data_IF_657318008337
#
_entry.id   IF_657318008337
#
_cell.length_a   1.000
_cell.length_b   1.000
_cell.length_c   1.000
_cell.angle_alpha   90.00
_cell.angle_beta   90.00
_cell.angle_gamma   90.00
#
_symmetry.space_group_name_H-M   'P 1'
#
loop_
_entity.id
_entity.type
_entity.pdbx_description
1 polymer ?
#
# COMPACT_ATOMS: atom_id res chain seq x y z
N UNK A 1 -11.84 -20.66 -1.61
CA UNK A 1 -11.01 -18.86 -1.87
C UNK A 1 -10.14 -19.27 -2.85
N UNK A 2 -9.46 -18.51 -3.35
CA UNK A 2 -8.25 -17.90 -4.47
C UNK A 2 -7.39 -16.97 -3.76
N UNK A 3 -6.11 -17.15 -3.80
CA UNK A 3 -5.22 -16.01 -3.16
C UNK A 3 -4.28 -15.84 -4.15
N UNK A 4 -3.88 -14.71 -4.65
CA UNK A 4 -3.09 -14.24 -5.45
C UNK A 4 -2.03 -13.36 -5.24
N UNK A 5 -0.34 -13.63 -5.46
CA UNK A 5 0.62 -13.40 -5.21
C UNK A 5 1.31 -12.75 -6.05
N UNK A 6 1.98 -11.68 -5.75
CA UNK A 6 3.04 -11.22 -6.79
C UNK A 6 4.51 -10.91 -5.92
N UNK A 7 5.52 -10.27 -6.87
CA UNK A 7 7.02 -9.90 -5.87
C UNK A 7 7.91 -9.25 -7.36
N UNK A 8 9.06 -8.68 -6.50
CA UNK A 8 9.70 -8.42 -8.38
C UNK A 8 9.90 -9.76 -8.78
N UNK A 9 10.54 -9.55 -10.40
CA UNK A 9 10.36 -10.52 -11.43
C UNK A 9 11.93 -10.08 -11.89
N UNK A 10 12.20 -8.72 -11.48
CA UNK A 10 13.52 -7.90 -12.59
C UNK A 10 14.13 -7.61 -11.09
N UNK A 11 15.95 -7.27 -11.14
CA UNK A 11 16.29 -6.35 -10.05
C UNK A 11 15.90 -5.26 -9.86
N UNK A 12 15.60 -5.16 -8.47
CA UNK A 12 15.21 -3.68 -8.06
C UNK A 12 16.22 -3.13 -7.34
N UNK A 13 16.04 -1.57 -7.10
CA UNK A 13 17.10 -1.06 -5.80
C UNK A 13 16.07 -0.33 -4.83
N UNK A 14 16.07 -0.60 -4.21
CA UNK A 14 14.85 -0.27 -3.03
C UNK A 14 15.42 0.86 -2.12
N UNK A 15 14.46 1.45 -1.58
CA UNK A 15 14.32 2.82 -0.88
C UNK A 15 15.52 2.92 0.14
N UNK A 16 15.86 1.09 0.75
CA UNK A 16 17.17 1.06 1.87
C UNK A 16 18.20 1.26 1.34
N UNK A 17 18.83 1.64 -0.13
CA UNK A 17 19.81 1.36 -0.88
C UNK A 17 20.38 -0.12 -1.25
N UNK A 18 19.39 -1.10 -0.76
CA UNK A 18 19.78 -2.70 -1.20
C UNK A 18 19.06 -2.88 -2.60
N UNK A 19 20.26 -3.62 -3.42
CA UNK A 19 19.51 -4.02 -4.75
C UNK A 19 18.56 -5.62 -4.49
N UNK A 20 18.19 -5.84 -4.53
CA UNK A 20 16.84 -7.32 -4.87
C UNK A 20 16.61 -7.71 -5.96
N UNK A 21 17.29 -8.79 -6.13
CA UNK A 21 17.03 -9.92 -7.04
C UNK A 21 15.73 -10.54 -7.25
N UNK A 22 15.53 -10.18 -8.08
CA UNK A 22 13.61 -10.53 -8.52
C UNK A 22 13.86 -11.67 -8.89
N UNK A 23 13.00 -12.92 -8.50
CA UNK A 23 12.89 -14.12 -8.71
C UNK A 23 11.46 -14.98 -8.73
N UNK A 24 10.33 -13.41 -9.00
CA UNK A 24 9.15 -13.77 -9.00
C UNK A 24 8.92 -13.94 -10.64
N UNK A 25 7.98 -14.93 -11.37
CA UNK A 25 7.61 -15.16 -12.28
C UNK A 25 6.34 -14.49 -13.27
N UNK A 26 6.06 -13.33 -12.01
CA UNK A 26 5.09 -12.58 -12.73
C UNK A 26 3.56 -13.33 -10.88
N UNK A 27 2.31 -12.83 -11.63
CA UNK A 27 1.66 -13.14 -10.21
C UNK A 27 1.03 -14.57 -10.52
N UNK A 28 1.38 -15.66 -8.97
CA UNK A 28 0.58 -16.34 -8.91
C UNK A 28 -0.64 -16.74 -8.47
N UNK A 29 -1.44 -17.86 -8.71
CA UNK A 29 -2.64 -18.19 -8.11
C UNK A 29 -2.68 -19.94 -7.76
N UNK A 30 -3.34 -19.08 -6.21
CA UNK A 30 -3.45 -20.81 -5.65
C UNK A 30 -4.46 -20.91 -4.64
N UNK A 31 -5.28 -21.63 -4.65
CA UNK A 31 -6.12 -22.42 -4.15
C UNK A 31 -6.31 -22.44 -2.74
N UNK A 32 -6.80 -21.81 -1.74
CA UNK A 32 -6.72 -22.01 -0.19
C UNK A 32 -8.08 -22.87 0.34
N UNK A 33 -7.61 -23.71 0.66
CA UNK A 33 -8.66 -24.20 1.85
C UNK A 33 -8.62 -23.86 3.38
N UNK A 34 -9.90 -23.18 3.55
CA UNK A 34 -10.53 -21.92 4.66
C UNK A 34 -10.15 -23.17 5.86
N UNK A 35 -10.75 -24.67 5.78
CA UNK A 35 -10.65 -25.17 6.89
C UNK A 35 -9.36 -25.85 7.72
N UNK A 36 -8.46 -25.91 5.87
CA UNK A 36 -7.21 -26.58 6.98
C UNK A 36 -6.14 -25.62 6.69
N UNK A 37 -6.18 -24.51 6.20
CA UNK A 37 -4.89 -23.49 5.52
C UNK A 37 -4.05 -23.72 4.58
N UNK A 38 -4.75 -24.67 3.97
CA UNK A 38 -3.31 -24.93 3.07
C UNK A 38 -3.40 -24.23 1.77
N UNK A 39 -2.56 -24.31 1.26
CA UNK A 39 -2.27 -23.67 -0.46
C UNK A 39 -1.91 -24.29 -1.25
N UNK A 40 -2.50 -24.81 -2.61
CA UNK A 40 -2.34 -25.62 -3.34
C UNK A 40 -2.24 -24.58 -4.51
N UNK A 41 -1.20 -24.35 -5.10
CA UNK A 41 -0.30 -24.27 -6.24
C UNK A 41 -1.23 -24.37 -7.46
N UNK A 42 -1.63 -23.39 -8.16
CA UNK A 42 -2.73 -23.12 -9.53
C UNK A 42 -2.42 -23.23 -10.63
N UNK A 43 -1.46 -21.73 -11.11
CA UNK A 43 -0.96 -20.77 -12.46
C UNK A 43 0.04 -20.05 -11.54
N UNK A 44 0.72 -19.23 -12.74
CA UNK A 44 1.37 -17.87 -13.05
C UNK A 44 1.14 -17.56 -14.26
N UNK A 45 0.08 -16.28 -14.19
CA UNK A 45 0.31 -15.35 -15.52
C UNK A 45 1.44 -14.58 -15.50
N UNK A 46 2.77 -14.88 -16.31
CA UNK A 46 4.03 -14.29 -16.29
C UNK A 46 3.75 -12.85 -17.43
N UNK A 47 5.30 -12.71 -17.71
CA UNK A 47 4.92 -10.83 -18.75
C UNK A 47 4.38 -9.80 -17.71
N UNK A 48 4.58 -9.68 -16.54
CA UNK A 48 3.98 -8.78 -15.92
C UNK A 48 5.35 -7.92 -14.45
N UNK A 49 6.00 -6.99 -15.02
CA UNK A 49 7.18 -6.25 -14.57
C UNK A 49 7.14 -6.00 -13.04
N UNK A 50 7.65 -6.65 -12.16
CA UNK A 50 7.53 -6.07 -10.57
C UNK A 50 6.31 -6.21 -10.15
N UNK A 51 5.12 -6.80 -10.26
CA UNK A 51 3.97 -7.09 -9.56
C UNK A 51 4.00 -6.94 -8.10
N UNK A 52 4.76 -5.89 -7.21
CA UNK A 52 4.87 -6.09 -6.18
C UNK A 52 3.58 -6.07 -5.18
N UNK A 53 2.42 -4.99 -5.19
CA UNK A 53 1.26 -5.48 -4.56
C UNK A 53 0.37 -5.47 -5.87
N UNK A 54 -0.95 -6.03 -5.22
CA UNK A 54 -1.76 -6.68 -5.92
C UNK A 54 -3.43 -6.67 -5.19
N UNK A 55 -4.23 -6.08 -5.66
CA UNK A 55 -5.67 -5.64 -4.88
C UNK A 55 -6.57 -6.49 -5.98
N UNK A 56 -7.34 -7.70 -5.53
CA UNK A 56 -8.41 -8.11 -6.06
C UNK A 56 -9.86 -7.23 -5.88
N UNK A 57 -11.07 -7.43 -6.71
CA UNK A 57 -11.96 -6.81 -6.43
C UNK A 57 -12.82 -7.74 -5.67
N UNK A 58 -14.38 -6.94 -5.10
CA UNK A 58 -14.98 -8.16 -4.16
C UNK A 58 -15.50 -8.97 -4.55
N UNK A 59 -15.44 -9.14 -6.11
CA UNK A 59 -15.98 -10.16 -6.57
C UNK A 59 -15.43 -11.59 -7.12
N UNK A 60 -13.95 -10.99 -6.83
CA UNK A 60 -12.88 -11.65 -7.88
C UNK A 60 -12.77 -11.83 -8.88
N UNK A 61 -13.53 -11.10 -9.58
CA UNK A 61 -13.01 -11.25 -11.06
C UNK A 61 -12.33 -10.41 -12.14
N UNK A 62 -11.90 -9.22 -11.25
CA UNK A 62 -10.48 -8.25 -11.54
C UNK A 62 -9.96 -8.18 -10.56
N UNK A 63 -8.33 -8.06 -11.50
CA UNK A 63 -7.21 -8.29 -10.09
C UNK A 63 -6.59 -6.62 -10.91
N UNK A 64 -5.94 -5.83 -9.83
CA UNK A 64 -5.38 -4.44 -9.98
C UNK A 64 -3.83 -4.63 -9.47
N UNK A 65 -2.79 -4.62 -10.21
CA UNK A 65 -1.32 -4.60 -9.36
C UNK A 65 -0.70 -3.07 -10.13
N UNK A 66 0.55 -2.92 -9.01
CA UNK A 66 1.42 -1.84 -9.49
C UNK A 66 2.05 -2.95 -10.35
N UNK A 67 3.10 -2.18 -11.26
CA UNK A 67 4.40 -3.02 -11.45
C UNK A 67 5.67 -1.89 -11.19
N UNK A 68 5.94 -1.79 -10.07
CA UNK A 68 6.91 -1.47 -9.11
C UNK A 68 8.29 -1.03 -9.96
N UNK A 69 8.33 -0.13 -10.69
CA UNK A 69 9.56 0.54 -12.06
C UNK A 69 9.87 1.48 -11.13
N UNK A 70 11.38 1.78 -11.66
CA UNK A 70 11.61 3.24 -11.49
C UNK A 70 11.59 4.22 -12.89
N UNK A 71 11.58 4.03 -13.86
CA UNK A 71 11.48 4.00 -15.38
C UNK A 71 10.38 2.85 -15.78
N UNK A 72 9.52 3.49 -16.95
CA UNK A 72 8.66 2.98 -17.72
C UNK A 72 9.08 3.60 -19.41
N UNK A 73 9.56 2.68 -20.47
CA UNK A 73 10.07 3.16 -21.87
C UNK A 73 11.09 4.55 -21.67
N UNK A 74 11.35 5.02 -20.97
CA UNK A 74 12.28 6.44 -20.90
C UNK A 74 12.17 6.86 -20.26
N UNK A 75 10.61 6.96 -19.44
CA UNK A 75 10.05 8.23 -18.76
C UNK A 75 10.07 7.83 -17.30
N UNK A 76 10.87 8.28 -16.10
CA UNK A 76 10.64 8.20 -15.07
C UNK A 76 9.17 7.71 -14.46
N UNK A 77 8.79 6.50 -13.91
CA UNK A 77 7.67 6.34 -13.15
C UNK A 77 7.26 4.81 -13.47
N UNK A 78 5.98 4.80 -12.56
CA UNK A 78 5.76 3.26 -12.51
C UNK A 78 4.27 3.04 -13.59
N UNK A 79 3.78 1.91 -13.59
CA UNK A 79 2.72 1.42 -14.33
C UNK A 79 1.93 0.80 -13.37
N UNK A 80 0.00 1.12 -13.21
CA UNK A 80 -0.96 -0.04 -13.16
C UNK A 80 -1.65 -1.06 -13.79
N UNK A 81 -1.76 -1.69 -13.99
CA UNK A 81 -1.98 -2.82 -15.28
C UNK A 81 -3.19 -3.47 -14.29
N UNK A 82 -4.04 -3.88 -15.40
CA UNK A 82 -5.71 -4.08 -14.85
C UNK A 82 -5.65 -5.64 -15.22
N UNK A 83 -6.20 -6.30 -15.07
CA UNK A 83 -6.57 -7.73 -15.46
C UNK A 83 -8.01 -8.27 -15.15
N UNK A 84 -8.26 -9.30 -15.94
CA UNK A 84 -9.33 -10.04 -15.76
C UNK A 84 -9.14 -10.86 -15.16
N UNK A 85 -9.83 -12.23 -14.51
CA UNK A 85 -9.76 -13.28 -13.96
C UNK A 85 -10.30 -14.25 -14.53
N UNK A 86 -9.66 -15.83 -15.23
CA UNK A 86 -10.09 -16.27 -15.69
C UNK A 86 -10.95 -17.41 -14.48
N UNK A 87 -12.04 -17.65 -14.19
CA UNK A 87 -12.51 -18.60 -12.99
C UNK A 87 -12.23 -19.76 -13.53
N UNK A 88 -12.34 -19.95 -13.73
CA UNK A 88 -11.81 -21.69 -14.16
C UNK A 88 -9.82 -22.13 -13.53
N UNK A 89 -9.52 -21.45 -14.34
CA UNK A 89 -7.65 -21.32 -14.77
C UNK A 89 -7.04 -20.38 -13.09
N UNK A 90 -7.62 -19.71 -13.20
CA UNK A 90 -6.88 -18.76 -11.76
C UNK A 90 -5.92 -17.74 -13.02
N UNK A 91 -5.90 -17.62 -14.59
CA UNK A 91 -4.97 -17.04 -15.11
C UNK A 91 -5.65 -15.74 -15.13
N UNK A 92 -4.47 -14.82 -15.57
CA UNK A 92 -5.22 -13.25 -15.80
C UNK A 92 -4.88 -13.25 -17.34
N UNK A 93 -5.94 -12.17 -17.83
CA UNK A 93 -5.74 -11.32 -18.93
C UNK A 93 -5.43 -10.01 -18.76
N UNK A 94 -4.78 -9.36 -19.21
CA UNK A 94 -4.59 -8.09 -19.46
C UNK A 94 -5.76 -7.21 -20.01
N UNK A 95 -6.39 -5.97 -19.50
CA UNK A 95 -7.68 -5.53 -20.39
C UNK A 95 -6.58 -4.36 -20.66
N UNK A 96 -5.94 -3.41 -19.35
CA UNK A 96 -4.98 -2.25 -19.92
C UNK A 96 -4.28 -1.71 -19.14
N UNK A 97 -3.38 -1.29 -19.06
CA UNK A 97 -1.99 -0.38 -17.60
C UNK A 97 -2.21 0.83 -18.28
N UNK A 98 -1.62 1.54 -16.95
CA UNK A 98 -1.55 2.89 -17.15
C UNK A 98 -0.16 3.74 -16.46
N UNK A 99 0.06 4.66 -16.85
CA UNK A 99 1.35 5.28 -15.98
C UNK A 99 0.85 5.87 -15.05
N UNK A 100 2.04 5.88 -13.86
CA UNK A 100 1.19 6.25 -12.21
C UNK A 100 2.19 7.88 -12.17
N UNK A 101 2.65 8.23 -13.13
CA UNK A 101 3.34 9.75 -12.81
C UNK A 101 4.32 9.81 -11.54
N UNK A 102 4.61 8.65 -11.47
CA UNK A 102 5.99 8.61 -10.76
C UNK A 102 6.54 7.15 -10.06
N UNK A 103 8.08 7.27 -9.36
CA UNK A 103 8.65 5.98 -9.11
C UNK A 103 8.06 5.34 -7.98
N UNK A 104 8.45 3.45 -8.13
CA UNK A 104 8.28 2.64 -7.33
C UNK A 104 7.06 2.95 -6.59
N UNK A 105 5.55 2.63 -7.51
CA UNK A 105 4.10 2.44 -7.52
C UNK A 105 4.45 1.17 -6.65
N UNK A 106 3.85 1.27 -4.64
CA UNK A 106 4.01 0.06 -4.53
C UNK A 106 2.58 0.05 -3.69
N UNK A 107 1.31 0.38 -3.74
CA UNK A 107 -0.18 0.35 -3.13
C UNK A 107 -1.30 0.43 -4.07
N UNK A 108 -2.13 0.07 -3.77
CA UNK A 108 -3.56 0.40 -4.10
C UNK A 108 -4.27 0.14 -2.90
N UNK A 109 -5.17 1.07 -3.63
CA UNK A 109 -6.56 0.80 -2.36
C UNK A 109 -8.00 1.97 -3.65
N UNK A 110 -8.94 1.11 -3.52
CA UNK A 110 -10.62 1.79 -3.94
C UNK A 110 -10.99 2.89 -3.46
N UNK A 111 -11.97 3.69 -4.08
CA UNK A 111 -12.43 4.47 -3.34
C UNK A 111 -13.90 3.75 -2.69
N UNK A 112 -14.57 4.43 -1.86
CA UNK A 112 -15.74 3.57 -1.00
C UNK A 112 -16.43 2.77 -2.06
N UNK A 113 -16.58 3.36 -2.92
CA UNK A 113 -17.82 3.32 -4.22
C UNK A 113 -17.32 2.47 -4.75
N UNK A 114 -15.88 2.16 -5.38
CA UNK A 114 -15.00 1.29 -6.00
C UNK A 114 -15.10 1.85 -7.27
N UNK A 115 -15.20 3.44 -7.57
CA UNK A 115 -15.90 3.79 -9.17
C UNK A 115 -13.71 4.48 -9.49
N UNK A 116 -13.26 4.86 -8.14
CA UNK A 116 -11.74 4.99 -8.06
C UNK A 116 -10.50 4.08 -7.71
N UNK A 117 -9.60 3.63 -8.55
CA UNK A 117 -8.31 3.10 -8.22
C UNK A 117 -7.09 4.33 -7.54
N UNK A 118 -7.17 4.00 -6.78
CA UNK A 118 -5.59 4.99 -6.01
C UNK A 118 -4.50 4.41 -6.17
N UNK A 119 -3.25 5.15 -6.62
CA UNK A 119 -1.97 4.53 -6.39
C UNK A 119 -1.05 5.16 -5.66
N UNK A 120 0.23 5.01 -4.99
CA UNK A 120 0.69 5.63 -3.87
C UNK A 120 2.45 5.12 -4.89
N UNK A 121 2.91 6.05 -5.03
CA UNK A 121 4.56 6.14 -5.65
C UNK A 121 5.00 6.19 -4.70
N UNK A 122 6.38 5.76 -4.07
CA UNK A 122 7.19 5.84 -3.38
C UNK A 122 7.90 6.34 -3.65
N UNK A 123 9.01 6.40 -4.39
CA UNK A 123 10.25 7.17 -4.51
C UNK A 123 9.56 8.47 -5.40
N UNK A 124 8.76 8.81 -6.16
CA UNK A 124 7.62 9.25 -6.55
C UNK A 124 7.36 10.35 -5.76
N UNK A 125 6.74 10.00 -4.58
CA UNK A 125 6.43 11.04 -3.57
C UNK A 125 5.09 11.71 -3.99
N UNK A 126 4.35 10.70 -4.69
CA UNK A 126 3.38 11.46 -5.22
C UNK A 126 1.99 10.15 -4.90
N UNK A 127 0.49 10.49 -5.47
CA UNK A 127 -0.53 9.68 -5.73
C UNK A 127 -0.98 9.88 -6.78
N UNK A 128 -1.40 8.71 -7.58
CA UNK A 128 -2.47 9.27 -8.46
C UNK A 128 -4.05 8.50 -8.70
N UNK A 129 -4.55 8.88 -9.11
CA UNK A 129 -6.28 8.53 -8.72
C UNK A 129 -6.81 8.07 -10.62
N UNK A 130 -7.21 7.28 -10.63
CA UNK A 130 -7.79 6.54 -11.29
C UNK A 130 -9.32 6.52 -12.03
N UNK A 131 -10.17 6.77 -12.86
CA UNK A 131 -11.62 6.24 -13.01
C UNK A 131 -11.44 4.59 -13.27
N UNK A 132 -12.25 3.98 -12.45
CA UNK A 132 -12.55 2.44 -13.31
C UNK A 132 -14.02 2.90 -13.97
N UNK A 133 -13.36 2.04 -15.56
CA UNK A 133 -14.30 2.02 -16.90
C UNK A 133 -15.28 0.93 -16.08
N UNK A 134 -16.08 0.64 -16.66
CA UNK A 134 -17.27 -0.31 -17.32
C UNK A 134 -16.61 -1.59 -17.25
N UNK A 135 -15.69 -1.96 -18.34
CA UNK A 135 -14.65 -3.03 -18.33
C UNK A 135 -13.87 -3.35 -17.34
N UNK A 136 -13.83 -2.33 -16.12
CA UNK A 136 -13.12 -2.44 -15.32
C UNK A 136 -11.61 -2.10 -15.70
N UNK A 137 -10.78 -1.63 -16.83
CA UNK A 137 -9.91 -0.90 -17.06
C UNK A 137 -9.82 0.75 -16.68
N UNK A 138 -8.90 1.20 -16.43
CA UNK A 138 -8.31 2.48 -15.83
C UNK A 138 -8.86 3.86 -16.76
N UNK A 139 -9.56 4.72 -16.55
CA UNK A 139 -8.85 5.78 -17.55
C UNK A 139 -7.60 6.51 -17.46
N UNK A 140 -7.26 7.63 -18.30
CA UNK A 140 -5.75 8.56 -17.57
C UNK A 140 -6.55 8.92 -16.24
N UNK A 141 -5.06 9.30 -14.94
CA UNK A 141 -5.57 9.83 -13.90
C UNK A 141 -6.00 11.53 -14.24
N UNK A 142 -6.89 11.03 -12.87
CA UNK A 142 -8.16 12.23 -12.68
C UNK A 142 -7.25 13.55 -11.72
N UNK A 143 -6.60 12.77 -10.91
CA UNK A 143 -5.81 13.53 -9.75
C UNK A 143 -4.49 12.92 -10.07
N UNK A 144 -3.47 13.82 -9.78
CA UNK A 144 -1.98 13.53 -9.60
C UNK A 144 -1.69 14.27 -8.34
N UNK A 145 -1.36 14.26 -7.12
CA UNK A 145 -0.85 14.70 -5.56
C UNK A 145 0.72 14.72 -5.75
N UNK A 146 1.35 15.35 -5.34
CA UNK A 146 2.43 15.37 -5.16
C UNK A 146 3.23 16.16 -3.64
N UNK A 147 3.55 15.39 -2.73
CA UNK A 147 4.22 15.56 -1.45
C UNK A 147 5.64 16.54 -1.81
N UNK A 148 5.51 17.16 -1.03
CA UNK A 148 7.00 18.17 -0.99
C UNK A 148 7.41 18.38 0.57
N UNK A 149 8.66 17.82 0.50
CA UNK A 149 9.12 18.47 2.18
C UNK A 149 10.31 17.36 2.57
N UNK A 150 10.68 16.80 3.82
CA UNK A 150 11.33 16.14 4.23
C UNK A 150 11.73 15.61 6.08
N UNK A 151 11.64 14.50 6.37
CA UNK A 151 11.27 14.13 7.51
C UNK A 151 13.39 14.47 8.39
N UNK A 152 13.42 13.89 9.61
CA UNK A 152 14.19 13.80 10.67
C UNK A 152 15.13 12.42 10.56
N UNK A 153 14.82 11.64 9.53
CA UNK A 153 16.00 10.76 8.75
C UNK A 153 17.02 11.19 7.98
N UNK A 154 18.13 11.96 7.45
CA UNK A 154 18.26 12.23 6.31
C UNK A 154 18.74 11.50 5.45
N UNK A 155 18.64 9.92 5.54
CA UNK A 155 18.97 8.81 4.43
C UNK A 155 17.62 8.13 4.16
N UNK A 156 16.85 8.23 4.80
CA UNK A 156 15.53 7.91 4.63
C UNK A 156 14.59 8.23 4.50
N UNK A 157 14.61 9.65 5.16
CA UNK A 157 13.25 10.81 4.72
C UNK A 157 14.03 12.24 3.93
N UNK A 158 14.81 12.20 3.07
CA UNK A 158 15.56 13.13 2.22
C UNK A 158 14.67 13.64 1.23
N UNK A 159 13.46 12.86 1.06
CA UNK A 159 12.07 13.65 0.70
C UNK A 159 10.98 12.85 0.79
N UNK A 160 9.63 13.23 0.02
CA UNK A 160 8.42 12.39 0.41
C UNK A 160 8.58 11.17 0.20
N UNK A 161 7.92 10.02 0.53
CA UNK A 161 7.66 8.67 0.06
C UNK A 161 6.75 8.52 0.41
N UNK A 162 5.41 8.24 -0.19
CA UNK A 162 4.02 7.97 -0.19
C UNK A 162 3.75 6.52 -0.36
N UNK A 163 3.58 6.07 0.93
CA UNK A 163 3.62 4.24 1.07
C UNK A 163 2.11 4.13 1.08
N UNK A 164 1.10 4.62 1.36
CA UNK A 164 -0.19 4.29 1.27
C UNK A 164 -1.49 4.50 1.16
N UNK A 165 -2.47 4.41 1.08
CA UNK A 165 -3.85 5.69 1.40
C UNK A 165 -4.75 4.44 1.61
N UNK A 166 -5.51 5.63 3.22
CA UNK A 166 -6.63 4.42 3.90
C UNK A 166 -7.71 5.84 3.78
N UNK A 167 -8.82 4.85 3.42
CA UNK A 167 -10.27 5.66 3.49
C UNK A 167 -10.54 5.47 5.18
N UNK A 168 -10.81 7.18 5.38
CA UNK A 168 -11.52 7.25 6.53
C UNK A 168 -12.64 6.18 6.67
N UNK A 169 -12.86 6.21 7.96
CA UNK A 169 -14.12 5.66 8.60
C UNK A 169 -15.82 6.39 7.62
N UNK A 170 -15.68 7.56 7.57
CA UNK A 170 -16.89 8.78 6.89
C UNK A 170 -16.84 8.38 5.37
N UNK A 171 -15.97 7.84 5.32
CA UNK A 171 -16.02 7.42 3.26
C UNK A 171 -15.56 9.06 2.62
N UNK A 172 -15.30 9.98 3.22
CA UNK A 172 -15.34 11.32 2.99
C UNK A 172 -13.53 11.73 2.70
N UNK A 173 -13.04 11.35 3.54
CA UNK A 173 -11.80 11.08 4.24
C UNK A 173 -10.47 10.57 3.41
N UNK A 174 -9.56 10.67 2.91
CA UNK A 174 -8.71 9.65 2.89
C UNK A 174 -7.62 9.90 3.00
N UNK A 175 -6.73 9.43 3.91
CA UNK A 175 -5.12 9.30 4.86
C UNK A 175 -4.41 9.04 3.95
N UNK A 176 -3.26 9.86 3.13
CA UNK A 176 -1.89 9.34 2.65
C UNK A 176 -0.85 9.62 3.27
N UNK A 177 -0.34 8.05 3.76
CA UNK A 177 1.12 7.63 4.34
C UNK A 177 2.05 8.64 3.48
N UNK A 178 2.89 9.38 3.87
CA UNK A 178 3.94 9.78 3.58
C UNK A 178 5.19 9.14 4.53
N UNK A 179 5.71 8.26 4.30
CA UNK A 179 6.89 8.15 5.41
C UNK A 179 8.31 9.20 5.39
N UNK A 180 7.99 9.49 4.56
CA UNK A 180 9.75 10.59 4.34
C UNK A 180 9.37 11.67 5.24
N UNK A 181 7.97 12.11 5.59
CA UNK A 181 7.00 13.23 6.73
C UNK A 181 6.82 12.59 7.78
N UNK A 182 6.65 11.74 8.12
CA UNK A 182 6.25 11.20 8.98
C UNK A 182 4.98 11.30 9.27
N UNK A 183 4.61 11.46 8.15
CA UNK A 183 2.44 11.96 8.37
C UNK A 183 2.01 11.13 7.45
N UNK A 184 0.11 10.50 8.28
CA UNK A 184 -0.17 10.60 7.24
C UNK A 184 -0.94 12.00 6.55
N UNK A 185 -0.90 12.70 5.59
CA UNK A 185 -1.35 13.74 4.94
C UNK A 185 -2.88 13.14 4.82
N UNK A 186 -4.02 13.96 5.50
CA UNK A 186 -5.27 14.04 5.04
C UNK A 186 -5.78 14.71 3.85
N UNK A 187 -6.96 14.38 3.05
CA UNK A 187 -7.58 14.82 1.94
C UNK A 187 -9.28 14.81 1.94
N UNK A 188 -9.49 15.55 1.55
CA UNK A 188 -11.28 15.20 1.09
C UNK A 188 -11.62 15.04 -0.08
N UNK A 189 -12.17 14.03 -0.11
CA UNK A 189 -12.47 13.01 -1.43
C UNK A 189 -13.77 13.90 -2.08
N UNK A 190 -13.62 14.05 -3.69
CA UNK A 190 -15.06 14.49 -4.20
C UNK A 190 -14.89 13.53 -5.25
N UNK A 191 -15.32 12.66 -4.85
CA UNK A 191 -15.68 11.29 -5.92
C UNK A 191 -16.43 11.56 -7.11
N UNK A 192 -17.35 12.67 -7.04
CA UNK A 192 -17.65 12.82 -9.04
C UNK A 192 -16.46 13.09 -9.47
N UNK A 193 -15.51 13.85 -9.39
CA UNK A 193 -14.67 14.34 -10.02
C UNK A 193 -13.19 13.11 -9.84
N UNK A 194 -13.24 12.64 -9.09
CA UNK A 194 -11.62 11.89 -8.71
C UNK A 194 -11.07 12.84 -8.13
N UNK A 195 -11.50 14.04 -7.24
CA UNK A 195 -9.99 14.94 -6.70
C UNK A 195 -9.72 14.43 -5.42
N UNK A 196 -8.77 14.96 -5.16
CA UNK A 196 -8.75 15.32 -3.75
C UNK A 196 -8.41 16.33 -3.50
N UNK A 197 -8.44 17.03 -2.06
CA UNK A 197 -8.87 18.23 -1.72
C UNK A 197 -7.84 18.42 -0.40
N UNK A 198 -6.54 18.91 -0.13
CA UNK A 198 -5.87 18.88 1.14
C UNK A 198 -6.74 19.39 2.19
N UNK A 199 -6.99 18.90 3.54
CA UNK A 199 -7.41 19.56 4.63
C UNK A 199 -6.63 19.08 5.65
N UNK A 200 -5.11 19.63 5.76
CA UNK A 200 -4.04 19.71 6.66
C UNK A 200 -4.04 19.91 8.02
N UNK A 201 -5.33 20.77 8.82
CA UNK A 201 -5.73 20.65 9.98
C UNK A 201 -5.96 19.33 10.54
N UNK A 202 -6.76 18.10 9.45
CA UNK A 202 -6.74 16.78 9.94
C UNK A 202 -5.61 15.83 9.66
N UNK A 203 -4.32 16.59 9.42
CA UNK A 203 -3.01 15.48 9.33
C UNK A 203 -3.30 14.54 10.76
N UNK A 204 -2.63 13.42 10.56
CA UNK A 204 -1.89 12.31 11.54
C UNK A 204 -0.66 12.56 11.73
N UNK A 205 -0.12 13.37 12.85
CA UNK A 205 1.40 13.19 12.34
C UNK A 205 1.92 12.33 13.08
N UNK A 206 3.28 11.26 12.72
CA UNK A 206 3.82 10.23 13.47
C UNK A 206 4.92 11.45 14.18
N UNK A 207 5.82 10.32 15.43
CA UNK A 207 6.88 10.67 15.86
C UNK A 207 7.82 10.94 14.95
N UNK A 208 8.58 12.00 14.91
CA UNK A 208 9.84 12.83 13.74
C UNK A 208 10.97 11.22 13.59
N UNK A 209 11.10 10.88 12.47
CA UNK A 209 12.18 9.84 12.41
C UNK A 209 11.77 8.24 12.43
N UNK A 210 10.61 7.65 12.67
CA UNK A 210 10.20 6.75 12.75
C UNK A 210 9.60 6.10 11.90
N UNK A 211 9.43 7.24 10.13
CA UNK A 211 9.08 6.85 9.17
C UNK A 211 7.60 5.54 9.34
N UNK A 212 6.14 6.51 9.37
CA UNK A 212 4.81 6.13 9.09
C UNK A 212 4.92 5.46 7.78
N UNK A 213 4.32 4.42 7.99
CA UNK A 213 4.56 3.41 6.46
C UNK A 213 3.02 2.96 5.75
N UNK A 214 2.13 2.08 6.77
CA UNK A 214 0.96 1.55 6.55
C UNK A 214 0.25 1.57 7.62
N UNK A 215 -1.23 2.36 7.83
CA UNK A 215 -1.86 1.81 9.19
C UNK A 215 -3.76 1.64 8.54
N UNK A 216 -4.09 1.36 9.81
CA UNK A 216 -5.73 0.65 9.70
C UNK A 216 -6.49 1.09 10.83
N UNK A 217 -7.51 1.65 10.05
CA UNK A 217 -8.48 1.70 11.07
C UNK A 217 -9.23 0.57 11.43
N UNK A 218 -9.45 0.42 12.93
CA UNK A 218 -10.09 -0.44 14.39
C UNK A 218 -11.80 -0.62 12.96
N UNK A 219 -12.35 -1.82 13.73
CA UNK A 219 -13.57 -2.12 13.03
C UNK A 219 -14.67 -1.08 13.12
N UNK A 220 -14.75 -0.22 14.21
CA UNK A 220 -15.63 0.46 15.10
C UNK A 220 -15.18 2.83 14.69
N UNK A 221 -14.19 2.47 13.84
CA UNK A 221 -13.76 3.54 12.95
C UNK A 221 -12.92 4.40 14.31
N UNK A 222 -12.82 3.88 15.25
CA UNK A 222 -12.84 4.90 16.71
C UNK A 222 -10.99 5.02 16.97
N UNK A 223 -10.19 3.90 16.64
CA UNK A 223 -8.62 4.17 16.80
C UNK A 223 -8.00 4.00 15.36
N UNK A 224 -7.00 4.38 15.40
CA UNK A 224 -6.25 4.37 13.71
C UNK A 224 -4.49 3.74 14.44
N UNK A 225 -4.37 2.48 13.91
CA UNK A 225 -3.12 2.02 13.93
C UNK A 225 -1.98 2.04 13.17
N UNK A 226 -0.69 2.53 13.48
CA UNK A 226 0.66 2.75 12.32
C UNK A 226 1.56 2.20 12.47
N UNK A 227 1.60 1.19 11.55
CA UNK A 227 3.20 0.46 11.64
C UNK A 227 4.00 1.82 10.92
N UNK A 228 5.34 1.69 12.08
CA UNK A 228 6.24 2.00 11.60
C UNK A 228 7.61 1.55 11.06
N UNK A 229 8.18 2.17 9.41
CA UNK A 229 8.85 1.33 9.10
C UNK A 229 10.64 0.98 9.51
N UNK A 230 11.17 2.39 10.16
CA UNK A 230 12.00 2.33 10.21
C UNK A 230 12.13 1.84 11.93
N UNK A 231 11.27 2.26 12.75
CA UNK A 231 11.63 1.40 13.94
C UNK A 231 10.89 0.37 14.38
N UNK A 232 10.08 -0.05 13.65
CA UNK A 232 9.06 -1.33 13.95
C UNK A 232 8.48 -1.77 14.95
N UNK A 233 7.86 -0.26 15.47
CA UNK A 233 7.07 -0.25 16.13
C UNK A 233 5.40 0.19 15.71
N UNK A 234 4.36 -0.29 16.54
CA UNK A 234 2.75 0.10 16.26
C UNK A 234 2.64 1.85 17.20
N UNK A 235 2.28 2.90 15.92
CA UNK A 235 1.42 3.81 17.23
C UNK A 235 -0.05 3.58 17.03
N UNK A 236 -0.13 3.95 18.42
CA UNK A 236 -1.85 3.95 18.39
C UNK A 236 -2.63 5.16 18.61
N UNK A 237 -3.13 5.80 18.20
CA UNK A 237 -4.24 6.68 18.03
C UNK A 237 -5.73 6.59 18.40
N UNK A 238 -6.22 7.50 19.62
CA UNK A 238 -7.50 7.91 19.09
C UNK A 238 -8.25 8.99 18.08
N UNK A 239 -8.97 8.01 17.61
CA UNK A 239 -9.53 9.05 16.30
C UNK A 239 -11.15 9.02 16.23
N UNK A 240 -11.27 10.59 16.17
CA UNK A 240 -12.38 11.42 16.13
C UNK A 240 -13.05 12.15 15.50
N UNK A 241 -13.73 12.02 14.70
CA UNK A 241 -14.26 13.52 13.59
C UNK A 241 -13.04 14.12 13.20
N UNK A 242 -12.09 12.88 12.54
CA UNK A 242 -11.03 13.63 11.59
C UNK A 242 -9.75 14.13 12.68
N UNK A 243 -9.95 14.11 14.04
CA UNK A 243 -8.30 14.38 14.83
C UNK A 243 -8.23 13.01 15.41
N UNK A 244 -6.55 12.83 15.29
CA UNK A 244 -5.74 11.21 15.78
C UNK A 244 -5.54 12.10 17.47
N UNK A 245 -5.18 11.12 18.62
CA UNK A 245 -4.40 11.49 19.97
C UNK A 245 -3.55 10.38 19.48
N UNK A 246 -2.38 9.92 19.47
CA UNK A 246 -1.05 9.79 19.72
C UNK A 246 -1.53 8.81 21.35
N UNK A 247 -1.98 8.04 21.33
CA UNK A 247 -2.02 7.20 23.09
C UNK A 247 -1.01 6.24 23.32
N UNK A 248 -0.64 5.28 22.62
CA UNK A 248 0.53 4.44 22.54
C UNK A 248 1.61 4.07 21.89
N UNK A 249 2.75 3.98 21.63
CA UNK A 249 3.69 3.16 20.99
C UNK A 249 4.46 1.83 21.56
N UNK A 250 3.89 0.97 20.78
CA UNK A 250 4.25 -0.40 20.81
C UNK A 250 5.19 -1.26 20.22
N UNK A 251 6.61 -1.55 20.57
CA UNK A 251 7.41 -2.54 19.69
C UNK A 251 6.76 -3.57 19.43
N UNK A 252 7.01 -4.01 17.92
CA UNK A 252 6.78 -5.09 16.75
C UNK A 252 7.65 -6.36 17.81
N UNK A 253 8.52 -6.31 18.35
CA UNK A 253 9.47 -7.35 19.11
C UNK A 253 9.06 -7.59 20.51
N UNK A 254 8.79 -8.32 20.80
CA UNK A 254 8.23 -8.97 22.74
C UNK A 254 9.79 -8.30 23.43
N UNK A 255 10.47 -8.74 23.02
CA UNK A 255 11.81 -8.35 23.88
C UNK A 255 12.71 -7.43 22.69
N UNK A 256 12.87 -6.58 22.83
CA UNK A 256 13.62 -5.05 22.25
C UNK A 256 15.15 -6.06 21.76
N UNK A 257 15.70 -6.68 22.39
CA UNK A 257 16.77 -7.58 22.60
C UNK A 257 16.42 -8.07 21.13
N UNK A 258 15.37 -8.29 20.65
CA UNK A 258 15.38 -9.42 19.14
C UNK A 258 15.70 -8.33 17.70
N UNK A 259 15.41 -7.09 18.09
CA UNK A 259 15.50 -6.43 17.11
C UNK A 259 16.59 -6.20 16.91
N UNK A 260 16.98 -6.47 15.48
CA UNK A 260 18.75 -6.40 14.78
C UNK A 260 18.59 -4.87 14.00
N UNK A 261 19.77 -4.91 13.60
CA UNK A 261 19.93 -3.86 12.50
C UNK A 261 19.79 -4.57 11.11
N UNK A 262 19.00 -3.31 10.26
CA UNK A 262 18.17 -3.20 9.09
C UNK A 262 16.66 -4.15 9.12
N UNK A 263 16.07 -3.96 10.49
CA UNK A 263 14.76 -4.28 10.84
C UNK A 263 13.84 -2.94 9.92
N UNK A 264 12.84 -3.12 9.85
CA UNK A 264 11.70 -2.80 8.66
C UNK A 264 10.60 -3.24 8.93
N UNK A 265 9.80 -2.46 9.48
CA UNK A 265 8.11 -2.48 9.71
C UNK A 265 7.87 -2.59 8.42
N UNK A 266 6.57 -3.57 8.24
CA UNK A 266 6.37 -3.07 7.08
C UNK A 266 4.17 -3.41 6.90
N UNK A 267 3.58 -4.16 6.62
CA UNK A 267 2.16 -4.60 6.93
C UNK A 267 1.58 -4.50 8.10
N UNK A 268 0.34 -3.75 8.33
CA UNK A 268 -0.20 -4.01 9.22
C UNK A 268 -2.04 -4.15 8.79
N UNK A 269 -2.71 -4.72 9.58
CA UNK A 269 -3.91 -5.57 9.43
C UNK A 269 -4.81 -5.82 10.66
N UNK A 270 -5.75 -5.56 10.80
CA UNK A 270 -6.47 -6.11 12.07
C UNK A 270 -7.39 -7.01 11.44
N UNK A 271 -7.75 -7.93 12.25
CA UNK A 271 -8.57 -9.15 12.54
C UNK A 271 -9.74 -8.64 12.75
N UNK A 272 -11.08 -8.93 11.40
CA UNK A 272 -12.17 -8.50 11.34
C UNK A 272 -12.73 -8.38 12.56
N UNK A 273 -12.80 -9.53 13.97
CA UNK A 273 -13.28 -9.43 15.16
C UNK A 273 -12.79 -8.40 15.81
N UNK A 274 -11.76 -7.50 14.92
CA UNK A 274 -11.47 -5.94 16.05
C UNK A 274 -11.00 -6.43 17.49
N UNK A 275 -10.51 -7.70 17.27
CA UNK A 275 -9.91 -8.13 19.09
C UNK A 275 -8.24 -8.29 18.86
N UNK A 276 -7.57 -7.98 17.31
CA UNK A 276 -6.44 -8.35 17.35
C UNK A 276 -5.65 -7.61 15.87
N UNK A 277 -4.58 -6.98 16.11
CA UNK A 277 -3.57 -6.07 15.21
C UNK A 277 -2.28 -7.16 15.17
N UNK A 278 -2.34 -7.36 13.55
CA UNK A 278 -1.39 -8.03 13.23
C UNK A 278 0.26 -6.94 12.21
N UNK A 279 1.05 -7.11 12.85
CA UNK A 279 2.50 -6.69 12.23
C UNK A 279 3.92 -7.02 11.79
N UNK A 280 3.89 -7.08 10.48
CA UNK A 280 5.00 -7.59 10.02
C UNK A 280 6.62 -7.29 9.76
N UNK A 281 7.12 -7.79 10.21
CA UNK A 281 8.52 -7.42 10.57
C UNK A 281 9.33 -8.29 9.02
N UNK A 282 10.22 -7.17 8.63
CA UNK A 282 11.11 -7.34 7.63
C UNK A 282 12.66 -7.55 8.06
N UNK A 283 13.22 -8.18 7.99
CA UNK A 283 14.71 -8.57 8.53
C UNK A 283 14.69 -10.11 9.39
N UNK A 284 14.22 -9.67 10.56
CA UNK A 284 13.57 -10.97 11.03
C UNK A 284 12.73 -11.93 10.31
N UNK A 285 11.88 -11.65 9.91
CA UNK A 285 11.14 -12.12 8.90
C UNK A 285 9.86 -12.40 10.28
N UNK A 286 8.90 -11.80 10.84
CA UNK A 286 7.91 -12.39 11.92
C UNK A 286 6.80 -11.70 11.52
N UNK A 287 5.72 -12.00 12.37
CA UNK A 287 4.42 -11.43 12.50
C UNK A 287 4.44 -11.16 13.95
N UNK A 288 3.67 -9.61 14.66
CA UNK A 288 3.79 -9.53 15.67
C UNK A 288 2.44 -9.31 15.82
#
# INVERSE_FOLDING_TARGET
MRIFTGGYTEPILMGSGEMVEGRCKGIACYDFDEQTGKLAYRTVTGDIQNPSYVLADVEGAYLYCVNELKDWNGIDGSTVSVFAIDRETGALQRINQQFTCGADACHLSFSPDKKYLLVSNYSGGSLAVYRIREDHGLEPATCILRHQGRGANPERQEGPHIHQTVMAPDGQHVYVSDLGQDVFACYRADWEKGWLLPEKEKNIYGIPGQGTRHGAFDVNGTHFYVMTELTCEVNVYQYKAGQAELMQTISAFADPAQQTEGCLGAGIQIHPSGKWVYGTVRGTNHIA
#
